data_IF_658990080049
#
_entry.id   IF_658990080049
#
_cell.length_a   1.000
_cell.length_b   1.000
_cell.length_c   1.000
_cell.angle_alpha   90.00
_cell.angle_beta   90.00
_cell.angle_gamma   90.00
#
_symmetry.space_group_name_H-M   'P 1'
#
loop_
_entity.id
_entity.type
_entity.pdbx_description
1 polymer ?
#
# COMPACT_ATOMS: atom_id res chain seq x y z
N UNK A 1 -1.08 8.20 5.86
CA UNK A 1 0.14 7.76 5.08
C UNK A 1 0.44 6.50 5.98
N UNK A 2 1.40 5.55 5.15
CA UNK A 2 1.61 4.56 5.94
C UNK A 2 2.45 3.84 5.30
N UNK A 3 3.38 2.84 5.61
CA UNK A 3 4.29 1.53 4.75
C UNK A 3 3.54 0.11 4.77
N UNK A 4 3.73 -0.43 3.99
CA UNK A 4 3.21 -1.78 3.56
C UNK A 4 4.62 -2.57 3.38
N UNK A 5 4.32 -3.54 4.30
CA UNK A 5 6.01 -4.53 4.22
C UNK A 5 5.18 -5.52 3.42
N UNK A 6 6.12 -5.65 2.31
CA UNK A 6 5.19 -6.73 1.41
C UNK A 6 6.08 -7.92 1.58
N UNK A 7 5.20 -9.39 1.98
CA UNK A 7 5.61 -10.46 2.20
C UNK A 7 6.62 -11.28 1.54
N UNK A 8 7.45 -10.77 0.02
CA UNK A 8 8.60 -11.37 -0.66
C UNK A 8 9.83 -10.51 0.46
N UNK A 9 9.26 -9.95 1.49
CA UNK A 9 10.53 -9.44 1.83
C UNK A 9 11.44 -8.02 1.44
N UNK A 10 10.61 -7.67 0.35
CA UNK A 10 11.47 -6.51 -0.53
C UNK A 10 11.07 -5.33 0.72
N UNK A 11 11.05 -4.17 -0.31
CA UNK A 11 11.44 -3.16 0.65
C UNK A 11 10.08 -2.03 1.06
N UNK A 12 10.24 -1.68 2.02
CA UNK A 12 8.91 -1.28 2.35
C UNK A 12 8.32 -0.22 1.00
N UNK A 13 6.70 -0.18 0.92
CA UNK A 13 6.11 0.52 -0.04
C UNK A 13 5.45 1.57 0.59
N UNK A 14 6.03 2.78 -0.15
CA UNK A 14 4.86 3.71 0.49
C UNK A 14 3.66 3.94 0.38
N UNK A 15 2.88 3.91 1.10
CA UNK A 15 1.16 3.90 1.04
C UNK A 15 0.94 5.34 1.26
N UNK A 16 0.30 5.96 -0.05
CA UNK A 16 -0.57 7.60 0.67
C UNK A 16 -1.66 7.57 1.10
N UNK A 17 -1.91 8.33 1.46
CA UNK A 17 -3.56 8.48 2.53
C UNK A 17 -4.82 8.32 0.72
N UNK A 18 -4.36 9.24 0.35
CA UNK A 18 -5.16 9.02 -1.07
C UNK A 18 -5.49 7.98 -1.59
N UNK A 19 -4.58 6.70 -1.27
CA UNK A 19 -4.86 5.60 -2.16
C UNK A 19 -5.60 4.83 -1.58
N UNK A 20 -5.87 5.08 0.49
CA UNK A 20 -6.82 4.14 0.88
C UNK A 20 -8.20 4.74 0.27
N UNK A 21 -8.53 6.28 0.39
CA UNK A 21 -9.56 7.05 0.10
C UNK A 21 -9.91 6.24 -1.30
N UNK A 22 -9.55 6.07 -2.28
CA UNK A 22 -9.36 5.77 -3.66
C UNK A 22 -9.98 4.39 -3.45
N UNK A 23 -9.16 3.16 -2.62
CA UNK A 23 -9.72 2.03 -2.53
C UNK A 23 -10.86 1.84 -1.41
N UNK A 24 -11.39 2.65 -0.93
CA UNK A 24 -12.92 3.08 -0.10
C UNK A 24 -12.59 2.72 1.55
N UNK A 25 -11.04 2.59 1.63
CA UNK A 25 -10.43 1.60 3.16
C UNK A 25 -10.18 2.90 3.98
N UNK A 26 -10.68 2.95 4.99
CA UNK A 26 -11.22 3.90 6.20
C UNK A 26 -9.58 3.98 6.91
N UNK A 27 -9.53 2.85 6.94
CA UNK A 27 -7.94 2.65 8.00
C UNK A 27 -7.66 0.95 7.83
N UNK A 28 -5.88 1.03 7.81
CA UNK A 28 -5.30 -0.14 8.35
C UNK A 28 -4.67 -0.41 9.35
N UNK A 29 -4.92 -1.55 9.80
CA UNK A 29 -4.78 -1.68 11.17
C UNK A 29 -3.63 -2.36 10.95
N UNK A 30 -2.28 -2.57 12.12
CA UNK A 30 -0.63 -3.64 12.10
C UNK A 30 -1.78 -4.82 11.90
N UNK A 31 -1.23 -5.96 11.11
CA UNK A 31 -2.20 -7.03 10.98
C UNK A 31 -3.13 -7.31 9.78
N UNK A 32 -3.04 -6.36 9.10
CA UNK A 32 -4.58 -6.58 8.07
C UNK A 32 -4.05 -6.48 6.87
N UNK A 33 -4.31 -7.87 6.35
CA UNK A 33 -3.80 -8.15 4.90
C UNK A 33 -4.19 -7.52 4.15
N UNK A 34 -3.74 -6.90 2.85
CA UNK A 34 -3.91 -6.07 1.57
C UNK A 34 -3.53 -6.26 0.34
N UNK A 35 -4.45 -6.18 -0.45
CA UNK A 35 -3.40 -6.57 -2.08
C UNK A 35 -3.22 -5.33 -2.64
N UNK A 36 -2.24 -5.11 -2.86
CA UNK A 36 -1.54 -3.50 -3.78
C UNK A 36 -0.83 -4.21 -5.10
N UNK A 37 -1.03 -3.19 -6.23
CA UNK A 37 -0.14 -3.04 -7.60
C UNK A 37 1.54 -2.14 -6.58
N UNK A 38 2.50 -2.55 -6.97
CA UNK A 38 3.50 -1.84 -6.74
C UNK A 38 4.28 -1.03 -7.89
N UNK A 39 3.91 0.44 -8.27
CA UNK A 39 4.08 1.01 -9.36
C UNK A 39 5.73 2.14 -8.79
N UNK A 40 6.13 1.84 -10.03
CA UNK A 40 7.40 2.35 -9.63
C UNK A 40 7.43 4.35 -10.49
N UNK A 41 7.18 5.46 -10.06
CA UNK A 41 7.03 6.75 -10.63
C UNK A 41 9.01 7.33 -10.07
N UNK A 42 9.47 7.67 -10.81
CA UNK A 42 10.72 8.62 -10.68
C UNK A 42 11.39 7.43 -9.72
N UNK A 43 11.63 6.62 -9.65
CA UNK A 43 12.57 5.85 -8.67
C UNK A 43 11.97 5.89 -7.86
N UNK A 44 11.12 5.62 -7.51
CA UNK A 44 10.07 5.51 -5.96
C UNK A 44 9.27 4.65 -6.62
N UNK A 45 9.30 3.02 -5.50
CA UNK A 45 7.99 2.88 -5.54
C UNK A 45 6.77 3.01 -4.29
N UNK A 46 5.53 2.93 -4.85
CA UNK A 46 4.55 3.52 -4.75
C UNK A 46 3.43 2.58 -4.36
N UNK A 47 2.34 2.07 -3.37
CA UNK A 47 0.99 1.26 -3.62
C UNK A 47 -0.07 2.41 -3.86
N UNK A 48 -0.47 1.25 -5.12
CA UNK A 48 -1.75 1.49 -5.84
C UNK A 48 -2.87 0.47 -5.57
N UNK A 49 -3.80 1.14 -5.91
CA UNK A 49 -4.71 -0.09 -6.26
C UNK A 49 -5.29 -0.96 -4.96
N UNK A 50 -5.20 -0.58 -3.81
CA UNK A 50 -5.32 -1.33 -2.55
C UNK A 50 -6.88 -2.04 -2.86
N UNK A 51 -7.06 -3.10 -1.76
CA UNK A 51 -7.80 -3.71 -2.15
C UNK A 51 -7.46 -4.65 -0.96
N UNK A 52 -8.51 -4.37 0.23
CA UNK A 52 -8.81 -5.58 1.67
C UNK A 52 -9.04 -6.90 1.66
N UNK A 53 -8.49 -8.14 1.51
CA UNK A 53 -8.31 -9.19 1.81
C UNK A 53 -8.77 -10.10 2.80
#
# INVERSE_FOLDING_TARGET
YGFIEPEDGGKDVFVHISALEAAGIGNLNEGDSVSFEVVSEKGKEKASDLKTL
#
